data_IF_819907084324
#
_entry.id   IF_819907084324
#
_cell.length_a   1.000
_cell.length_b   1.000
_cell.length_c   1.000
_cell.angle_alpha   90.00
_cell.angle_beta   90.00
_cell.angle_gamma   90.00
#
_symmetry.space_group_name_H-M   'P 1'
#
loop_
_entity.id
_entity.type
_entity.pdbx_description
1 polymer ?
#
# COMPACT_ATOMS: atom_id res chain seq x y z
N UNK A 1 -17.26 -17.93 18.93
CA UNK A 1 -16.97 -16.87 17.34
C UNK A 1 -16.69 -15.19 17.80
N UNK A 2 -15.41 -15.39 18.12
CA UNK A 2 -14.69 -14.13 18.76
C UNK A 2 -14.77 -13.42 17.26
N UNK A 3 -15.34 -12.32 17.08
CA UNK A 3 -15.13 -11.93 15.75
C UNK A 3 -14.35 -10.56 16.38
N UNK A 4 -14.15 -10.22 17.93
CA UNK A 4 -13.14 -9.02 17.82
C UNK A 4 -12.13 -9.22 18.76
N UNK A 5 -11.14 -9.49 18.24
CA UNK A 5 -9.63 -9.76 18.60
C UNK A 5 -9.47 -8.48 18.24
N UNK A 6 -8.12 -8.34 19.26
CA UNK A 6 -6.90 -6.79 18.97
C UNK A 6 -6.60 -6.89 17.83
N UNK A 7 -5.94 -7.42 16.92
CA UNK A 7 -5.74 -7.21 15.93
C UNK A 7 -6.88 -6.85 15.05
N UNK A 8 -8.21 -7.69 14.73
CA UNK A 8 -9.29 -6.74 14.03
C UNK A 8 -9.40 -5.43 14.23
N UNK A 9 -9.61 -5.50 15.66
CA UNK A 9 -9.95 -3.74 16.03
C UNK A 9 -8.95 -2.80 15.54
N UNK A 10 -7.48 -3.21 15.94
CA UNK A 10 -6.55 -2.39 15.04
C UNK A 10 -6.77 -2.05 13.39
N UNK A 11 -7.54 -3.09 12.82
CA UNK A 11 -7.50 -3.45 11.15
C UNK A 11 -8.87 -2.34 10.49
N UNK A 12 -9.99 -2.45 11.81
CA UNK A 12 -10.92 -1.43 11.92
C UNK A 12 -10.82 0.27 12.50
N UNK A 13 -9.59 0.00 13.13
CA UNK A 13 -9.28 1.40 13.28
C UNK A 13 -8.70 2.76 12.34
N UNK A 14 -7.67 1.34 11.44
CA UNK A 14 -7.41 1.89 10.10
C UNK A 14 -8.22 2.17 9.13
N UNK A 15 -9.14 1.28 8.92
CA UNK A 15 -10.19 2.27 7.75
C UNK A 15 -10.80 3.33 8.11
N UNK A 16 -10.87 3.36 9.65
CA UNK A 16 -11.94 4.67 9.99
C UNK A 16 -11.01 5.57 9.97
N UNK A 17 -9.04 5.63 9.71
CA UNK A 17 -8.25 6.56 9.80
C UNK A 17 -8.33 6.85 8.29
N UNK A 18 -8.82 6.36 6.94
CA UNK A 18 -8.40 6.58 5.65
C UNK A 18 -9.09 7.87 5.70
N UNK A 19 -10.61 7.69 5.52
CA UNK A 19 -11.54 9.34 5.50
C UNK A 19 -11.06 10.26 6.41
N UNK A 20 -10.10 10.50 7.48
CA UNK A 20 -10.19 11.03 8.43
C UNK A 20 -8.56 11.69 7.69
N UNK A 21 -8.03 10.93 6.95
CA UNK A 21 -6.69 11.06 6.21
C UNK A 21 -7.23 11.85 5.09
N UNK A 22 -8.23 11.28 4.51
CA UNK A 22 -8.28 12.36 3.37
C UNK A 22 -8.91 13.44 3.43
N UNK A 23 -9.75 13.40 4.57
CA UNK A 23 -10.46 15.49 5.05
C UNK A 23 -9.11 15.73 5.42
N UNK A 24 -8.42 15.59 5.83
CA UNK A 24 -6.93 16.33 6.17
C UNK A 24 -6.16 16.87 4.98
N UNK A 25 -5.84 15.63 4.28
CA UNK A 25 -5.42 16.47 3.12
C UNK A 25 -6.45 17.18 1.87
N UNK A 26 -7.25 17.11 1.84
CA UNK A 26 -8.33 17.84 1.34
C UNK A 26 -8.45 19.15 1.98
N UNK A 27 -8.63 19.33 3.22
CA UNK A 27 -8.62 20.89 3.80
C UNK A 27 -7.14 21.35 4.07
N UNK A 28 -5.97 20.85 3.22
CA UNK A 28 -5.06 21.22 3.64
C UNK A 28 -4.17 21.34 5.17
N UNK A 29 -4.91 20.46 5.95
CA UNK A 29 -4.47 20.02 7.24
C UNK A 29 -3.08 18.99 7.42
N UNK A 30 -2.08 19.02 6.45
CA UNK A 30 -0.95 18.07 6.09
C UNK A 30 -0.19 17.65 7.52
N UNK A 31 -0.67 18.60 8.82
CA UNK A 31 -0.02 18.58 10.08
C UNK A 31 -0.90 17.17 10.78
N UNK A 32 -2.37 17.29 10.30
CA UNK A 32 -3.00 16.03 10.67
C UNK A 32 -2.96 15.23 10.16
N UNK A 33 -2.77 15.61 8.55
CA UNK A 33 -2.58 13.88 7.46
C UNK A 33 -1.49 13.02 8.06
N UNK A 34 0.15 14.02 8.45
CA UNK A 34 1.03 13.31 9.16
C UNK A 34 0.67 12.06 10.19
N UNK A 35 0.16 12.37 11.43
CA UNK A 35 -0.45 12.31 12.14
C UNK A 35 -0.96 10.91 12.10
N UNK A 36 -2.34 11.28 11.70
CA UNK A 36 -2.97 10.04 11.06
C UNK A 36 -2.60 8.92 10.42
N UNK A 37 -1.53 9.42 8.94
CA UNK A 37 -0.61 8.33 8.07
C UNK A 37 0.16 7.43 9.19
N UNK A 38 0.92 8.22 10.46
CA UNK A 38 1.99 7.71 11.20
C UNK A 38 1.11 7.12 12.41
N UNK A 39 -0.33 7.10 12.70
CA UNK A 39 -1.17 6.00 13.51
C UNK A 39 -1.28 4.93 12.51
N UNK A 40 -1.59 5.24 11.71
CA UNK A 40 -1.98 3.92 10.46
C UNK A 40 -0.82 3.03 10.75
N UNK A 41 0.54 2.93 10.30
CA UNK A 41 2.04 2.63 9.69
C UNK A 41 1.98 2.22 11.32
N UNK A 42 2.02 2.94 12.57
CA UNK A 42 2.11 2.09 13.50
C UNK A 42 1.17 0.94 14.31
N UNK A 43 -0.54 0.83 14.26
CA UNK A 43 -1.57 0.50 14.20
C UNK A 43 -1.25 -1.46 12.84
N UNK A 44 -0.64 -0.83 12.07
CA UNK A 44 -0.30 -2.32 11.19
C UNK A 44 0.98 -2.88 11.73
N UNK A 45 1.94 -2.08 12.17
CA UNK A 45 2.93 -2.97 12.80
C UNK A 45 2.79 -3.68 14.01
N UNK A 46 1.65 -3.05 14.71
CA UNK A 46 1.33 -3.24 16.34
C UNK A 46 0.42 -4.83 16.19
N UNK A 47 -0.66 -4.70 14.97
CA UNK A 47 -1.47 -5.99 14.90
C UNK A 47 -0.69 -7.34 14.17
N UNK A 48 0.19 -6.66 13.43
CA UNK A 48 1.74 -7.77 12.29
C UNK A 48 2.05 -8.82 13.88
N UNK A 49 2.35 -7.79 14.65
CA UNK A 49 3.62 -7.86 15.84
C UNK A 49 2.32 -9.06 17.09
N UNK A 50 1.15 -8.40 17.64
CA UNK A 50 0.26 -9.01 18.46
C UNK A 50 -0.23 -10.44 17.64
N UNK A 51 -0.24 -10.19 16.42
CA UNK A 51 -0.76 -11.43 15.39
C UNK A 51 -0.11 -12.64 15.91
N UNK A 52 1.06 -12.45 15.47
CA UNK A 52 2.19 -13.56 15.69
C UNK A 52 2.49 -13.64 17.02
N UNK A 53 2.72 -13.14 17.89
CA UNK A 53 2.94 -13.49 19.26
C UNK A 53 2.00 -13.91 20.14
N UNK A 54 0.19 -13.61 19.93
CA UNK A 54 -0.82 -14.66 19.91
C UNK A 54 -1.54 -15.77 19.10
N UNK A 55 -0.90 -15.68 18.17
CA UNK A 55 -1.46 -16.98 17.16
C UNK A 55 -3.04 -16.32 17.04
N UNK A 56 -3.17 -15.33 16.94
CA UNK A 56 -4.45 -15.40 17.31
C UNK A 56 -4.80 -14.80 15.45
N UNK A 57 -4.50 -15.34 14.48
CA UNK A 57 -4.73 -15.08 12.65
C UNK A 57 -6.46 -15.08 12.41
N UNK A 58 -7.55 -14.03 12.76
CA UNK A 58 -8.51 -14.62 11.94
C UNK A 58 -8.12 -14.27 10.61
N UNK A 59 -9.83 -15.23 9.98
CA UNK A 59 -9.77 -14.99 8.68
C UNK A 59 -10.16 -13.85 8.08
N UNK A 60 -10.76 -13.21 8.83
CA UNK A 60 -11.29 -11.73 8.93
C UNK A 60 -10.20 -10.84 8.72
N UNK A 61 -9.22 -10.84 9.31
CA UNK A 61 -8.09 -10.15 9.46
C UNK A 61 -7.37 -10.49 8.49
N UNK A 62 -7.10 -11.77 8.05
CA UNK A 62 -6.00 -12.28 7.28
C UNK A 62 -6.52 -11.61 5.29
N UNK A 63 -7.30 -11.03 5.43
CA UNK A 63 -8.23 -10.58 4.12
C UNK A 63 -8.40 -9.01 4.29
N UNK A 64 -8.23 -8.41 5.59
CA UNK A 64 -8.97 -6.64 5.40
C UNK A 64 -7.69 -6.34 5.91
N UNK A 65 -6.79 -6.70 6.64
CA UNK A 65 -5.25 -6.10 6.86
C UNK A 65 -4.64 -5.59 5.44
N UNK A 66 -4.80 -6.25 4.45
CA UNK A 66 -3.75 -5.88 3.02
C UNK A 66 -4.68 -5.24 2.49
N UNK A 67 -6.13 -4.82 2.76
CA UNK A 67 -7.23 -4.32 2.19
C UNK A 67 -6.77 -2.81 2.80
N UNK A 68 -6.80 -2.27 3.96
CA UNK A 68 -6.71 -1.14 4.78
C UNK A 68 -5.21 -0.62 4.34
N UNK A 69 -4.08 -1.34 4.08
CA UNK A 69 -3.16 -0.83 3.78
C UNK A 69 -3.14 -0.52 2.25
N UNK A 70 -3.75 -1.22 1.26
CA UNK A 70 -3.56 -0.97 0.06
C UNK A 70 -4.28 0.55 -0.19
N UNK A 71 -5.78 0.51 0.27
CA UNK A 71 -6.90 1.71 0.56
C UNK A 71 -6.08 2.99 1.16
N UNK A 72 -5.17 2.62 2.05
CA UNK A 72 -4.44 3.89 2.76
C UNK A 72 -3.45 4.60 1.21
N UNK A 73 -2.68 3.65 0.85
CA UNK A 73 -1.75 4.52 -0.28
C UNK A 73 -2.22 4.62 -1.36
N UNK A 74 -3.44 4.27 -1.72
CA UNK A 74 -3.98 3.94 -2.81
C UNK A 74 -4.86 5.56 -3.08
N UNK A 75 -5.53 5.74 -1.79
CA UNK A 75 -6.34 7.15 -1.20
C UNK A 75 -5.07 8.24 -1.24
N UNK A 76 -3.84 8.08 -0.46
CA UNK A 76 -2.79 9.15 -0.40
C UNK A 76 -1.79 9.72 -1.93
N UNK A 77 -1.91 8.40 -2.82
CA UNK A 77 -1.45 8.82 -4.34
C UNK A 77 -2.25 9.55 -4.86
N UNK A 78 -3.67 9.70 -5.31
CA UNK A 78 -4.51 9.96 -5.23
C UNK A 78 -4.91 11.77 -5.12
N UNK A 79 -4.75 11.63 -3.79
CA UNK A 79 -5.33 12.98 -3.44
C UNK A 79 -4.03 13.79 -3.46
N UNK A 80 -2.58 13.53 -3.31
CA UNK A 80 -1.33 13.99 -3.59
C UNK A 80 -1.54 14.00 -4.95
N UNK A 81 -1.78 13.50 -5.46
CA UNK A 81 -1.62 14.29 -7.09
C UNK A 81 -2.96 15.03 -7.97
N UNK A 82 -3.86 14.64 -6.99
CA UNK A 82 -4.99 15.91 -7.40
C UNK A 82 -4.42 17.37 -6.72
N UNK A 83 -4.12 17.22 -5.91
CA UNK A 83 -2.91 18.46 -5.30
C UNK A 83 -1.82 19.05 -5.97
N UNK A 84 -1.54 18.01 -7.12
CA UNK A 84 -0.12 18.17 -7.64
C UNK A 84 1.19 18.28 -6.71
N UNK A 85 0.82 17.65 -5.81
CA UNK A 85 2.57 17.21 -5.26
C UNK A 85 3.19 15.96 -5.62
N UNK A 86 1.89 14.99 -6.09
CA UNK A 86 3.00 13.84 -6.88
C UNK A 86 2.15 14.02 -8.39
N UNK A 87 3.56 13.52 -9.36
CA UNK A 87 3.02 13.37 -10.95
C UNK A 87 1.90 12.46 -10.69
N UNK A 88 0.81 12.97 -11.86
CA UNK A 88 -0.29 12.02 -12.17
C UNK A 88 0.02 10.89 -12.68
N UNK A 89 1.10 10.33 -13.76
CA UNK A 89 1.08 9.61 -14.36
C UNK A 89 1.95 8.62 -13.60
N UNK A 90 2.66 8.82 -12.13
CA UNK A 90 3.09 8.09 -11.22
C UNK A 90 2.11 7.36 -10.50
N UNK A 91 0.77 7.90 -10.04
CA UNK A 91 0.00 7.37 -9.13
C UNK A 91 -0.89 7.00 -10.57
N UNK A 92 -0.67 6.83 -11.49
CA UNK A 92 -1.19 5.90 -12.94
C UNK A 92 -0.88 4.66 -12.90
N UNK A 93 0.49 4.98 -12.89
CA UNK A 93 1.43 3.77 -13.17
C UNK A 93 1.13 2.63 -11.81
N UNK A 94 0.92 3.28 -10.54
CA UNK A 94 1.10 2.39 -9.16
C UNK A 94 -0.43 1.53 -9.67
N UNK A 95 -1.26 2.71 -9.69
CA UNK A 95 -2.72 1.88 -9.71
C UNK A 95 -3.31 0.54 -10.78
N UNK A 96 -2.30 1.05 -12.13
CA UNK A 96 -2.78 0.49 -13.01
C UNK A 96 -1.64 -1.22 -12.70
N UNK A 97 -0.38 -1.16 -12.31
CA UNK A 97 0.44 -2.37 -11.59
C UNK A 97 -0.47 -3.02 -10.94
N UNK A 98 -0.90 -2.69 -9.63
CA UNK A 98 -2.21 -3.59 -8.78
C UNK A 98 -3.24 -3.95 -9.46
N UNK A 99 -3.64 -3.39 -10.39
CA UNK A 99 -5.06 -3.98 -11.24
C UNK A 99 -4.01 -4.90 -11.88
N UNK A 100 -3.24 -4.78 -12.65
CA UNK A 100 -2.50 -6.32 -13.24
C UNK A 100 -2.16 -7.09 -12.26
N UNK A 101 -1.86 -7.11 -11.39
CA UNK A 101 -1.57 -7.84 -10.32
C UNK A 101 -2.87 -8.67 -10.10
N UNK A 102 -3.90 -8.02 -9.48
CA UNK A 102 -4.86 -8.61 -8.91
C UNK A 102 -5.98 -9.36 -10.51
N UNK A 103 -5.90 -8.59 -11.29
CA UNK A 103 -6.31 -9.36 -13.20
C UNK A 103 -5.75 -10.91 -12.87
N UNK A 104 -4.16 -10.71 -13.22
CA UNK A 104 -3.05 -11.66 -13.22
C UNK A 104 -3.65 -12.70 -12.48
N UNK A 105 -3.88 -12.84 -11.20
CA UNK A 105 -3.95 -13.89 -10.12
C UNK A 105 -5.52 -14.28 -10.49
N UNK A 106 -6.18 -13.70 -10.59
CA UNK A 106 -7.97 -13.85 -11.09
C UNK A 106 -7.68 -14.67 -12.54
N UNK A 107 -7.25 -14.47 -13.09
CA UNK A 107 -6.82 -15.24 -14.38
C UNK A 107 -5.97 -16.56 -14.22
N UNK A 108 -4.98 -16.33 -13.65
CA UNK A 108 -4.33 -18.03 -13.33
C UNK A 108 -5.21 -19.00 -12.31
N UNK A 109 -5.89 -17.81 -11.32
CA UNK A 109 -6.82 -18.79 -10.89
C UNK A 109 -7.52 -20.01 -11.21
N UNK A 110 -8.73 -19.15 -12.53
CA UNK A 110 -9.68 -19.36 -13.25
C UNK A 110 -9.03 -20.58 -14.66
N UNK A 111 -8.15 -20.12 -14.99
CA UNK A 111 -6.81 -21.41 -16.29
C UNK A 111 -6.37 -22.42 -15.51
N UNK A 112 -5.36 -21.63 -14.15
CA UNK A 112 -4.84 -22.85 -14.05
C UNK A 112 -4.98 -23.57 -12.86
N UNK A 113 -5.58 -23.37 -11.68
CA UNK A 113 -6.42 -23.85 -11.23
C UNK A 113 -5.29 -24.10 -9.88
N UNK A 114 -4.18 -22.95 -10.33
CA UNK A 114 -3.12 -22.97 -9.47
C UNK A 114 -2.93 -22.49 -8.28
N UNK A 115 -3.94 -21.55 -7.13
CA UNK A 115 -3.81 -20.48 -6.91
C UNK A 115 -2.64 -19.78 -5.85
N UNK A 116 -1.29 -20.46 -5.91
CA UNK A 116 0.33 -20.32 -5.21
C UNK A 116 0.55 -19.26 -5.76
N UNK A 117 0.57 -18.16 -5.96
CA UNK A 117 0.93 -16.92 -6.56
C UNK A 117 2.15 -16.00 -5.02
N UNK A 118 3.23 -16.59 -4.76
CA UNK A 118 4.23 -16.07 -3.76
C UNK A 118 3.79 -14.75 -4.12
N UNK A 119 4.34 -14.21 -3.06
CA UNK A 119 4.81 -12.40 -3.04
C UNK A 119 6.05 -12.26 -3.46
N UNK A 120 6.54 -11.49 -4.55
CA UNK A 120 7.80 -11.69 -5.47
C UNK A 120 8.59 -10.79 -4.31
N UNK A 121 9.76 -11.06 -3.84
CA UNK A 121 10.57 -9.98 -3.95
C UNK A 121 10.56 -8.52 -4.44
N UNK A 122 10.29 -8.46 -5.11
CA UNK A 122 10.41 -6.89 -6.14
C UNK A 122 8.79 -6.47 -6.10
N UNK A 123 7.84 -7.13 -5.53
CA UNK A 123 6.49 -6.78 -5.33
C UNK A 123 7.10 -6.03 -3.79
N UNK A 124 7.27 -6.37 -2.71
CA UNK A 124 7.81 -5.94 -1.18
C UNK A 124 8.18 -5.07 -1.37
N UNK A 125 9.44 -5.03 -2.45
CA UNK A 125 10.47 -3.62 -2.84
C UNK A 125 10.27 -2.34 -3.54
N UNK A 126 8.65 -2.66 -4.19
CA UNK A 126 7.99 -1.34 -4.54
C UNK A 126 6.83 -0.80 -3.73
N UNK A 127 5.98 -1.95 -3.10
CA UNK A 127 5.11 -1.16 -1.98
C UNK A 127 6.30 -0.16 -0.68
N UNK A 128 7.41 -1.04 -0.46
CA UNK A 128 7.97 0.12 0.38
C UNK A 128 8.46 1.05 0.09
N UNK A 129 8.88 1.45 -1.21
CA UNK A 129 9.30 2.53 -2.02
C UNK A 129 7.90 3.07 -1.84
N UNK A 130 7.07 2.72 -2.05
CA UNK A 130 5.86 3.77 -2.51
C UNK A 130 5.14 4.34 -0.72
N UNK A 131 5.43 3.35 0.22
CA UNK A 131 5.54 4.28 1.54
C UNK A 131 6.47 4.74 1.53
N UNK A 132 7.72 5.10 1.54
CA UNK A 132 8.53 5.50 1.94
C UNK A 132 8.52 6.76 1.43
N UNK A 133 8.29 6.47 -0.19
CA UNK A 133 7.39 8.07 -0.96
C UNK A 133 6.06 8.94 -0.12
N UNK A 134 5.43 8.56 -0.31
CA UNK A 134 4.36 9.22 0.68
C UNK A 134 4.72 9.47 2.53
N UNK A 135 5.69 9.24 2.72
CA UNK A 135 6.36 9.47 4.43
C UNK A 135 7.09 10.87 3.87
N UNK A 136 7.98 10.66 2.76
CA UNK A 136 8.73 12.02 2.70
C UNK A 136 8.24 13.11 2.25
N UNK A 137 7.18 12.64 1.31
CA UNK A 137 6.47 14.02 0.72
C UNK A 137 5.39 14.41 2.13
N UNK A 138 4.91 13.72 3.14
CA UNK A 138 4.15 14.54 4.53
C UNK A 138 5.40 14.92 4.87
N UNK A 139 6.49 14.38 5.12
CA UNK A 139 7.35 15.33 5.80
C UNK A 139 8.19 16.58 5.40
N UNK A 140 8.07 16.63 3.99
CA UNK A 140 8.48 17.59 3.64
C UNK A 140 8.02 18.59 3.46
N UNK A 141 6.35 18.83 3.26
CA UNK A 141 5.31 19.51 3.68
C UNK A 141 4.89 20.27 4.59
N UNK A 142 6.01 19.55 5.83
CA UNK A 142 5.58 19.86 7.15
C UNK A 142 7.21 20.08 7.69
N UNK A 143 8.13 20.10 6.97
CA UNK A 143 9.48 20.09 7.84
C UNK A 143 10.23 20.66 6.51
N UNK A 144 9.65 22.16 5.74
CA UNK A 144 10.63 22.52 4.84
C UNK A 144 12.38 22.67 4.43
N UNK A 145 12.62 22.10 5.23
CA UNK A 145 14.24 22.52 5.61
C UNK A 145 15.10 20.93 5.51
N UNK A 146 14.35 20.00 4.85
CA UNK A 146 14.32 18.58 4.22
C UNK A 146 15.13 18.72 2.80
N UNK A 147 16.18 17.57 2.34
CA UNK A 147 16.76 17.81 1.29
C UNK A 147 15.85 17.70 0.36
N UNK A 148 16.00 18.77 -0.75
CA UNK A 148 15.19 18.51 -2.22
C UNK A 148 15.54 16.48 -2.81
N UNK A 149 14.92 15.74 -2.36
CA UNK A 149 15.29 14.24 -2.64
C UNK A 149 14.37 13.87 -3.13
N UNK A 150 12.69 14.59 -2.96
CA UNK A 150 11.52 14.05 -3.94
C UNK A 150 11.29 13.60 -5.23
N UNK A 151 11.81 14.20 -6.03
CA UNK A 151 12.07 14.02 -7.58
C UNK A 151 12.53 12.50 -8.12
N UNK A 152 13.87 12.42 -6.95
CA UNK A 152 14.55 11.08 -6.56
C UNK A 152 13.41 9.81 -6.42
N UNK A 153 12.96 9.84 -5.24
CA UNK A 153 12.25 9.29 -4.39
C UNK A 153 11.21 8.68 -5.90
N UNK A 154 10.52 10.21 -6.44
CA UNK A 154 9.35 10.03 -7.87
C UNK A 154 9.85 8.42 -8.66
N UNK A 155 11.25 9.06 -9.47
CA UNK A 155 12.09 8.02 -10.41
C UNK A 155 11.92 7.10 -9.85
N UNK A 156 12.75 6.67 -8.85
CA UNK A 156 12.76 5.34 -8.02
C UNK A 156 11.67 4.44 -7.92
N UNK A 157 11.10 5.07 -7.55
CA UNK A 157 9.45 4.15 -7.19
C UNK A 157 8.79 3.59 -8.37
N UNK A 158 9.30 4.58 -9.70
CA UNK A 158 8.56 4.04 -10.47
C UNK A 158 9.46 2.73 -11.07
N UNK A 159 10.72 2.85 -11.17
CA UNK A 159 11.40 2.13 -11.47
C UNK A 159 11.06 0.68 -10.93
N UNK A 160 11.14 0.62 -9.56
CA UNK A 160 10.39 -0.44 -8.64
C UNK A 160 9.34 -0.91 -9.27
N UNK A 161 8.27 -0.30 -8.93
CA UNK A 161 7.05 -0.17 -9.90
C UNK A 161 6.82 -1.15 -11.23
N UNK A 162 7.15 -0.85 -12.15
CA UNK A 162 7.32 -1.38 -13.63
C UNK A 162 8.41 -2.70 -13.43
N UNK A 163 9.52 -2.89 -12.60
CA UNK A 163 10.26 -3.55 -12.78
C UNK A 163 9.04 -4.73 -12.09
N UNK A 164 8.91 -4.70 -10.85
CA UNK A 164 7.54 -5.81 -9.69
C UNK A 164 6.69 -6.07 -10.50
N UNK A 165 6.12 -5.12 -11.63
CA UNK A 165 4.93 -5.58 -12.73
C UNK A 165 5.38 -6.44 -13.93
N UNK A 166 6.68 -6.23 -14.82
CA UNK A 166 7.07 -6.70 -15.74
C UNK A 166 7.50 -8.38 -14.96
N UNK A 167 8.05 -8.23 -14.33
CA UNK A 167 8.48 -9.27 -13.07
C UNK A 167 7.44 -10.60 -12.87
N UNK A 168 6.31 -9.77 -12.45
CA UNK A 168 5.12 -10.36 -12.13
C UNK A 168 4.11 -11.10 -13.93
N UNK A 169 4.29 -10.64 -14.98
CA UNK A 169 3.27 -10.84 -15.95
C UNK A 169 4.49 -12.28 -16.29
N UNK A 170 5.95 -12.09 -16.49
CA UNK A 170 7.24 -12.61 -16.67
C UNK A 170 6.64 -14.34 -15.89
N UNK A 171 6.77 -14.21 -14.80
CA UNK A 171 6.57 -15.33 -14.18
C UNK A 171 4.71 -15.89 -14.39
N UNK A 172 3.71 -15.32 -14.36
CA UNK A 172 2.56 -15.75 -14.83
C UNK A 172 2.64 -16.90 -16.00
N UNK A 173 3.26 -15.91 -16.76
CA UNK A 173 3.16 -16.84 -18.34
C UNK A 173 4.27 -18.45 -18.43
N UNK A 174 5.38 -17.74 -17.59
CA UNK A 174 5.92 -19.03 -17.46
C UNK A 174 5.74 -20.38 -16.30
N UNK A 175 4.45 -19.88 -15.61
CA UNK A 175 3.51 -20.85 -14.77
C UNK A 175 2.74 -21.47 -15.63
N UNK A 176 1.97 -20.88 -16.84
CA UNK A 176 0.93 -21.45 -17.39
C UNK A 176 1.50 -22.14 -18.69
N UNK A 177 2.92 -22.33 -18.84
CA UNK A 177 3.34 -23.16 -19.68
C UNK A 177 4.19 -24.68 -19.54
N UNK A 178 3.95 -25.12 -18.17
CA UNK A 178 4.33 -25.75 -17.18
C UNK A 178 3.75 -26.76 -16.51
#
# INVERSE_FOLDING_TARGET
>A
MDTLNIPNTLTVMRILIIPLFAMAVIYGRYDYALYLFFAAAITDALDGLIARLTNQKTILGTFLDPLADKFLLVTSYILFSISGIIPTWLTITLISRDIILVTGWVVLYFVAHTAKVEPSLFGKIATAMQLILIWYVLLNINMPNLPEIQNYLVWITMLCTVFSGLHYIYRGITQTNA
#
